data_IF_764549444630
#
_entry.id   IF_764549444630
#
_cell.length_a   1.000
_cell.length_b   1.000
_cell.length_c   1.000
_cell.angle_alpha   90.00
_cell.angle_beta   90.00
_cell.angle_gamma   90.00
#
_symmetry.space_group_name_H-M   'P 1'
#
loop_
_entity.id
_entity.type
_entity.pdbx_description
1 polymer ?
#
# COMPACT_ATOMS: atom_id res chain seq x y z
N UNK A 1 12.75 -22.34 -63.12
CA UNK A 1 13.27 -20.96 -62.79
C UNK A 1 12.48 -20.72 -61.79
N UNK A 2 12.68 -21.39 -60.41
CA UNK A 2 11.88 -21.37 -59.57
C UNK A 2 12.42 -20.60 -58.25
N UNK A 3 11.12 -19.58 -57.79
CA UNK A 3 11.41 -18.11 -56.85
C UNK A 3 11.06 -18.55 -55.55
N UNK A 4 11.56 -19.09 -54.36
CA UNK A 4 11.25 -19.42 -53.25
C UNK A 4 11.16 -17.88 -52.70
N UNK A 5 9.78 -17.71 -52.22
CA UNK A 5 9.56 -16.77 -51.75
C UNK A 5 9.67 -17.06 -50.04
N UNK A 6 11.01 -16.39 -49.49
CA UNK A 6 10.72 -16.70 -47.99
C UNK A 6 9.98 -15.68 -46.89
N UNK A 7 9.05 -16.41 -46.20
CA UNK A 7 7.83 -15.55 -45.70
C UNK A 7 8.44 -14.92 -44.56
N UNK A 8 8.87 -13.97 -43.82
CA UNK A 8 9.69 -13.43 -42.69
C UNK A 8 8.74 -13.04 -42.06
N UNK A 9 8.32 -14.49 -41.20
CA UNK A 9 7.56 -14.58 -40.16
C UNK A 9 8.07 -13.52 -38.74
N UNK A 10 7.21 -12.49 -38.82
CA UNK A 10 7.76 -11.06 -37.79
C UNK A 10 6.78 -11.82 -36.38
N UNK A 11 7.54 -12.74 -35.30
CA UNK A 11 7.47 -12.73 -34.43
C UNK A 11 7.04 -11.61 -33.72
N UNK A 12 5.95 -10.85 -33.61
CA UNK A 12 5.72 -10.21 -32.49
C UNK A 12 5.75 -10.51 -31.09
N UNK A 13 7.28 -10.27 -30.28
CA UNK A 13 6.75 -10.86 -29.50
C UNK A 13 6.27 -9.50 -28.41
N UNK A 14 5.05 -10.03 -27.66
CA UNK A 14 4.35 -8.75 -27.22
C UNK A 14 4.70 -9.11 -25.82
N UNK A 15 5.63 -8.56 -25.14
CA UNK A 15 6.85 -8.05 -24.03
C UNK A 15 5.79 -7.99 -22.86
N UNK A 16 5.14 -7.88 -22.97
CA UNK A 16 3.46 -7.37 -21.73
C UNK A 16 3.63 -8.77 -20.68
N UNK A 17 3.98 -7.87 -19.36
CA UNK A 17 3.59 -9.28 -18.46
C UNK A 17 2.06 -9.26 -17.95
N UNK A 18 2.42 -10.73 -17.66
CA UNK A 18 0.42 -10.66 -17.21
C UNK A 18 0.12 -10.07 -15.97
N UNK A 19 -0.97 -10.23 -16.14
CA UNK A 19 -1.68 -9.87 -14.77
C UNK A 19 -0.92 -10.64 -13.62
N UNK A 20 -0.81 -11.72 -13.78
CA UNK A 20 -0.50 -13.13 -12.66
C UNK A 20 1.18 -12.63 -12.01
N UNK A 21 1.51 -11.89 -13.03
CA UNK A 21 2.84 -11.92 -12.90
C UNK A 21 3.16 -10.14 -12.35
N UNK A 22 2.41 -9.37 -12.64
CA UNK A 22 2.25 -8.18 -11.83
C UNK A 22 1.82 -8.51 -10.61
N UNK A 23 0.97 -9.02 -10.22
CA UNK A 23 0.80 -9.62 -8.88
C UNK A 23 1.81 -10.28 -8.10
N UNK A 24 2.69 -11.31 -8.53
CA UNK A 24 4.00 -11.55 -7.86
C UNK A 24 4.90 -10.68 -7.82
N UNK A 25 4.99 -9.78 -8.78
CA UNK A 25 6.02 -8.94 -8.18
C UNK A 25 5.49 -7.92 -7.21
N UNK A 26 4.44 -7.61 -6.91
CA UNK A 26 3.76 -6.58 -6.12
C UNK A 26 3.97 -7.34 -4.62
N UNK A 27 3.91 -8.68 -4.77
CA UNK A 27 3.90 -9.45 -3.02
C UNK A 27 5.30 -9.74 -2.95
N UNK A 28 6.36 -9.82 -4.06
CA UNK A 28 7.81 -9.72 -3.79
C UNK A 28 8.32 -8.58 -3.19
N UNK A 29 7.65 -7.36 -3.52
CA UNK A 29 8.31 -6.03 -3.23
C UNK A 29 7.72 -5.64 -1.87
N UNK A 30 6.77 -5.78 -1.49
CA UNK A 30 5.63 -5.77 -0.13
C UNK A 30 6.40 -6.69 0.50
N UNK A 31 6.79 -8.05 0.50
CA UNK A 31 7.80 -9.01 1.42
C UNK A 31 9.18 -8.02 1.88
N UNK A 32 9.52 -8.04 0.29
CA UNK A 32 10.92 -6.83 0.37
C UNK A 32 11.03 -5.71 1.39
N UNK A 33 9.95 -5.04 1.69
CA UNK A 33 9.33 -4.18 2.37
C UNK A 33 9.38 -4.16 3.75
N UNK A 34 8.51 -5.24 4.03
CA UNK A 34 8.01 -5.84 5.35
C UNK A 34 9.68 -6.31 5.89
N UNK A 35 10.68 -6.99 5.27
CA UNK A 35 12.00 -7.31 5.95
C UNK A 35 12.79 -6.44 5.84
N UNK A 36 12.83 -5.32 5.01
CA UNK A 36 14.01 -4.27 4.80
C UNK A 36 13.67 -3.37 6.05
N UNK A 37 12.29 -3.03 6.37
CA UNK A 37 11.96 -2.31 7.40
C UNK A 37 11.13 -2.46 8.52
N UNK A 38 12.10 -4.11 9.28
CA UNK A 38 11.57 -5.01 10.24
C UNK A 38 10.57 -5.21 10.55
N UNK A 39 9.55 -4.97 10.31
CA UNK A 39 8.40 -4.60 10.28
C UNK A 39 7.72 -6.40 10.73
N UNK A 40 6.97 -6.32 12.01
CA UNK A 40 6.11 -7.49 12.73
C UNK A 40 4.81 -7.21 12.48
N UNK A 41 4.49 -8.49 11.29
CA UNK A 41 3.35 -8.40 10.83
C UNK A 41 2.40 -9.19 12.05
N UNK A 42 1.51 -8.80 12.53
CA UNK A 42 0.10 -9.50 13.56
C UNK A 42 -0.74 -10.28 12.47
N UNK A 43 -1.87 -10.89 13.50
CA UNK A 43 -2.85 -11.42 12.69
C UNK A 43 -4.55 -10.50 13.06
N UNK A 44 -5.80 -10.70 12.53
CA UNK A 44 -6.43 -10.16 13.40
C UNK A 44 -7.02 -10.19 15.12
N UNK A 45 -6.96 -11.87 15.13
CA UNK A 45 -7.04 -12.26 15.94
C UNK A 45 -5.94 -12.03 17.26
N UNK A 46 -4.69 -11.28 17.31
CA UNK A 46 -3.96 -10.79 17.74
C UNK A 46 -3.77 -9.47 18.30
N UNK A 47 -4.63 -8.62 16.68
CA UNK A 47 -4.97 -7.20 16.96
C UNK A 47 -6.03 -7.29 17.68
N UNK A 48 -6.83 -7.80 18.04
CA UNK A 48 -7.79 -7.75 18.88
C UNK A 48 -7.82 -7.88 20.08
N UNK A 49 -7.04 -9.09 20.41
CA UNK A 49 -6.84 -9.54 21.83
C UNK A 49 -5.79 -8.67 22.71
N UNK A 50 -5.26 -8.03 21.49
CA UNK A 50 -4.52 -6.22 21.89
C UNK A 50 -5.40 -4.73 22.03
N UNK A 51 -6.62 -5.18 22.87
CA UNK A 51 -7.58 -3.93 22.47
C UNK A 51 -7.75 -3.34 20.85
N UNK A 52 -7.60 -3.68 20.03
CA UNK A 52 -7.87 -3.09 18.47
C UNK A 52 -6.12 -2.04 18.28
N UNK A 53 -5.36 -2.68 18.96
CA UNK A 53 -4.03 -1.57 18.89
C UNK A 53 -2.70 -2.60 18.42
N UNK A 54 -1.79 -1.70 18.03
CA UNK A 54 -0.91 -2.26 17.60
C UNK A 54 0.64 -1.67 18.72
N UNK A 55 1.76 -2.43 18.10
CA UNK A 55 2.84 -1.94 19.39
C UNK A 55 4.17 -1.59 18.30
N UNK A 56 4.21 -0.12 18.44
CA UNK A 56 5.15 1.26 17.61
C UNK A 56 6.09 0.32 18.18
N UNK A 57 6.99 0.17 18.92
CA UNK A 57 7.81 -0.22 19.82
C UNK A 57 8.68 -1.48 19.30
N UNK A 58 7.50 -2.22 18.63
CA UNK A 58 8.11 -3.31 17.96
C UNK A 58 7.96 -3.90 16.24
N UNK A 59 7.90 -1.98 15.98
CA UNK A 59 7.30 -2.00 14.82
C UNK A 59 6.14 -2.66 14.12
N UNK A 60 5.06 -2.97 14.84
CA UNK A 60 4.08 -3.64 14.36
C UNK A 60 2.75 -3.22 13.45
N UNK A 61 2.55 -4.44 12.48
CA UNK A 61 1.48 -4.22 12.02
C UNK A 61 0.87 -5.21 11.67
N UNK A 62 -1.08 -4.82 12.09
CA UNK A 62 -1.91 -5.94 11.78
C UNK A 62 -2.25 -6.14 9.80
N UNK A 63 -1.75 -7.34 10.04
CA UNK A 63 -2.87 -7.43 8.24
C UNK A 63 -3.93 -8.12 8.38
N UNK A 64 -5.04 -7.27 7.36
CA UNK A 64 -6.17 -7.70 7.34
C UNK A 64 -6.01 -8.67 5.97
N UNK A 65 -6.50 -9.96 6.15
CA UNK A 65 -6.38 -10.63 5.16
C UNK A 65 -7.57 -10.27 4.03
N UNK A 66 -8.87 -10.02 4.53
CA UNK A 66 -9.47 -9.87 3.10
C UNK A 66 -9.25 -8.95 2.15
N UNK A 67 -8.82 -7.82 3.07
CA UNK A 67 -8.46 -6.89 2.05
C UNK A 67 -6.70 -6.48 1.53
N UNK A 68 -6.27 -7.43 2.33
CA UNK A 68 -4.30 -7.12 2.07
C UNK A 68 -4.19 -6.01 2.71
N UNK A 69 -4.82 -5.27 3.20
CA UNK A 69 -4.24 -4.32 4.11
C UNK A 69 -3.48 -4.49 5.46
N UNK A 70 -2.31 -3.50 5.29
CA UNK A 70 -1.14 -3.72 6.22
C UNK A 70 -1.40 -2.07 7.02
N UNK A 71 -1.56 -2.61 8.57
CA UNK A 71 -2.60 -1.03 9.47
C UNK A 71 -1.45 -1.18 10.77
N UNK A 72 -0.35 -0.11 10.95
CA UNK A 72 -0.30 0.93 12.00
C UNK A 72 -0.62 1.30 12.72
N UNK A 73 -1.49 1.73 14.19
CA UNK A 73 -1.43 2.51 14.83
C UNK A 73 -0.84 3.10 15.86
N UNK A 74 -0.59 4.65 15.30
CA UNK A 74 0.68 4.66 16.10
C UNK A 74 0.45 5.63 17.34
N UNK A 75 -1.11 6.40 17.01
CA UNK A 75 -1.46 6.84 17.96
C UNK A 75 -3.08 6.80 17.92
N UNK A 76 -3.76 6.67 19.38
CA UNK A 76 -5.23 6.77 19.36
C UNK A 76 -5.76 8.83 19.34
N UNK A 77 -6.71 8.58 19.28
CA UNK A 77 -7.12 9.83 19.41
C UNK A 77 -7.89 9.67 20.31
N UNK A 78 -8.57 10.88 21.06
CA UNK A 78 -9.24 11.05 22.25
C UNK A 78 -10.23 11.67 22.35
N UNK A 79 -11.01 11.62 20.70
CA UNK A 79 -12.42 12.51 20.65
C UNK A 79 -13.07 11.86 20.72
N UNK A 80 -14.40 11.94 20.40
CA UNK A 80 -15.89 11.14 21.05
C UNK A 80 -16.00 10.07 19.40
N UNK A 81 -16.47 8.79 19.11
CA UNK A 81 -16.61 8.21 18.21
C UNK A 81 -17.50 9.26 17.25
N UNK A 82 -16.99 8.88 15.92
CA UNK A 82 -18.36 9.83 15.10
C UNK A 82 -19.50 8.81 15.12
N UNK A 83 -21.01 9.31 15.28
CA UNK A 83 -22.26 8.76 14.80
C UNK A 83 -22.51 8.41 13.50
N UNK A 84 -23.45 7.59 13.05
CA UNK A 84 -23.58 6.97 11.52
C UNK A 84 -24.09 8.62 10.89
N UNK A 85 -23.70 8.20 10.02
CA UNK A 85 -23.78 9.66 9.06
C UNK A 85 -23.11 10.15 7.89
N UNK A 86 -22.98 11.28 7.57
CA UNK A 86 -22.38 12.21 6.51
C UNK A 86 -20.96 12.83 7.26
N UNK A 87 -19.61 12.38 7.17
CA UNK A 87 -18.92 13.32 8.41
C UNK A 87 -17.50 13.96 7.15
N UNK A 88 -17.53 15.12 7.16
CA UNK A 88 -16.77 15.97 6.95
C UNK A 88 -15.30 15.82 7.58
N UNK A 89 -13.86 14.89 6.92
CA UNK A 89 -12.67 15.04 7.44
C UNK A 89 -11.98 15.30 7.16
N UNK A 90 -10.58 15.70 7.96
CA UNK A 90 -9.66 16.76 7.31
C UNK A 90 -8.29 15.36 7.57
N UNK A 91 -7.68 15.60 6.65
CA UNK A 91 -6.20 14.53 6.73
C UNK A 91 -5.16 15.12 6.44
N UNK A 92 -3.79 14.60 6.97
CA UNK A 92 -2.31 14.77 6.49
C UNK A 92 -1.84 13.79 6.48
N UNK A 93 -1.26 13.55 5.39
CA UNK A 93 -0.21 11.94 4.85
C UNK A 93 0.62 12.68 4.05
N UNK A 94 1.51 11.34 4.42
CA UNK A 94 2.57 11.34 3.50
C UNK A 94 2.21 9.46 2.51
N UNK A 95 1.78 10.18 1.28
CA UNK A 95 1.98 8.77 0.28
C UNK A 95 3.04 8.54 -0.77
N UNK A 96 3.89 7.07 -0.35
CA UNK A 96 4.87 6.58 -0.90
C UNK A 96 4.26 5.26 -2.02
N UNK A 97 5.08 5.11 -2.70
CA UNK A 97 5.34 3.88 -3.45
C UNK A 97 5.99 2.89 -3.16
N UNK A 98 5.33 1.72 -3.04
CA UNK A 98 6.83 0.20 -2.41
C UNK A 98 7.25 -0.14 -4.16
N UNK A 99 8.63 -0.07 -4.14
CA UNK A 99 9.29 -0.08 -5.60
C UNK A 99 9.51 -1.32 -5.80
N UNK A 100 9.80 -1.88 -6.85
CA UNK A 100 10.01 -3.05 -7.03
C UNK A 100 11.39 -3.96 -5.91
N UNK A 101 12.41 -3.32 -5.59
CA UNK A 101 13.57 -3.63 -4.73
C UNK A 101 13.11 -3.28 -2.87
N UNK A 102 12.31 -2.70 -2.79
CA UNK A 102 11.34 -3.03 -1.56
C UNK A 102 12.03 -1.79 -0.74
N UNK A 103 12.38 -0.76 -1.30
CA UNK A 103 12.37 0.87 -0.98
C UNK A 103 10.90 1.28 -1.28
N UNK A 104 10.81 2.56 -0.64
CA UNK A 104 9.86 3.37 -0.98
C UNK A 104 10.19 4.89 -1.67
N UNK A 105 10.02 5.21 -2.51
CA UNK A 105 9.55 6.70 -2.98
C UNK A 105 8.26 8.07 -3.18
N UNK A 106 8.57 8.65 -2.57
CA UNK A 106 7.58 9.84 -2.40
C UNK A 106 6.56 9.99 -3.33
N UNK A 107 5.15 9.93 -3.31
CA UNK A 107 4.57 10.39 -4.39
C UNK A 107 3.46 11.83 -4.09
N UNK A 108 2.97 11.67 -2.89
CA UNK A 108 2.36 13.05 -2.32
C UNK A 108 2.86 12.83 -0.78
N UNK A 109 2.69 14.53 -0.60
CA UNK A 109 2.85 15.05 0.82
C UNK A 109 1.93 16.02 1.10
N UNK A 110 1.14 16.17 1.87
CA UNK A 110 0.83 17.60 2.71
C UNK A 110 1.09 17.15 4.37
N UNK A 111 1.72 16.50 4.92
CA UNK A 111 2.32 16.57 6.49
C UNK A 111 2.62 18.00 6.97
N UNK A 112 3.48 18.69 5.60
CA UNK A 112 3.97 20.02 5.97
C UNK A 112 3.27 21.25 6.10
N UNK A 113 3.07 21.68 6.95
CA UNK A 113 1.44 22.94 7.40
C UNK A 113 1.85 24.65 6.39
N UNK A 114 3.73 24.20 6.57
CA UNK A 114 4.25 25.53 5.69
C UNK A 114 4.54 25.58 4.25
N UNK A 115 4.82 24.22 3.78
CA UNK A 115 4.02 23.91 2.38
C UNK A 115 2.83 23.66 1.49
N UNK A 116 2.01 23.44 2.45
CA UNK A 116 0.80 22.90 2.46
C UNK A 116 -0.43 23.39 3.37
N UNK A 117 -1.26 24.14 2.98
CA UNK A 117 -1.74 25.45 3.83
C UNK A 117 -3.01 24.79 4.55
N UNK A 118 -3.27 23.79 3.70
CA UNK A 118 -4.79 23.07 4.15
C UNK A 118 -4.50 21.54 4.18
N UNK A 119 -4.98 20.99 4.85
CA UNK A 119 -5.20 19.71 4.69
C UNK A 119 -6.31 19.35 3.48
N UNK A 120 -5.97 18.02 3.29
CA UNK A 120 -7.00 17.24 2.26
C UNK A 120 -8.62 17.18 3.07
N UNK A 121 -9.58 17.27 2.68
CA UNK A 121 -10.89 16.88 2.84
C UNK A 121 -11.61 15.39 2.17
N UNK A 122 -12.36 14.61 2.93
CA UNK A 122 -12.38 13.43 2.90
C UNK A 122 -13.99 13.31 3.58
N UNK A 123 -14.96 12.43 2.57
CA UNK A 123 -16.46 12.94 2.76
C UNK A 123 -16.38 11.48 3.38
N UNK A 124 -16.70 10.65 4.62
CA UNK A 124 -16.90 9.78 5.46
C UNK A 124 -18.43 9.34 5.72
N UNK A 125 -19.14 8.41 4.95
CA UNK A 125 -20.46 7.85 4.83
C UNK A 125 -21.03 6.80 5.40
#
# INVERSE_FOLDING_TARGET
MMVLGIGLISQSCNNGKTYAELKEEEREAIKRYIELNNIKVIDEDQFEAQDSTTNVSANEYVLFDESGIYMQIVERGNGELLEDGRHEILVRYLEEQITDDGESDTLSLNTIPNLYAHPDEFILT
#
